data_IF_637211572670
#
_entry.id   IF_637211572670
#
_cell.length_a   1.000
_cell.length_b   1.000
_cell.length_c   1.000
_cell.angle_alpha   90.00
_cell.angle_beta   90.00
_cell.angle_gamma   90.00
#
_symmetry.space_group_name_H-M   'P 1'
#
loop_
_entity.id
_entity.type
_entity.pdbx_description
1 polymer ?
#
# COMPACT_ATOMS: atom_id res chain seq x y z
N UNK A 1 13.93 -28.80 -13.58
CA UNK A 1 14.76 -29.32 -11.97
C UNK A 1 14.29 -28.18 -11.25
N UNK A 2 13.41 -28.43 -10.19
CA UNK A 2 12.65 -28.12 -8.74
C UNK A 2 13.27 -26.54 -8.31
N UNK A 3 12.51 -25.37 -8.11
CA UNK A 3 12.59 -24.52 -7.36
C UNK A 3 12.66 -24.98 -5.77
N UNK A 4 13.46 -24.54 -4.81
CA UNK A 4 13.01 -24.82 -3.83
C UNK A 4 13.36 -23.50 -2.85
N UNK A 5 11.89 -22.68 -2.42
CA UNK A 5 11.81 -21.37 -1.77
C UNK A 5 11.87 -21.83 -0.35
N UNK A 6 13.42 -20.60 0.33
CA UNK A 6 13.08 -20.96 2.18
C UNK A 6 13.53 -19.50 2.27
N UNK A 7 12.60 -19.92 3.53
CA UNK A 7 12.80 -18.23 4.70
C UNK A 7 14.01 -18.15 4.98
N UNK A 8 14.22 -16.92 5.32
CA UNK A 8 15.44 -16.37 5.91
C UNK A 8 15.10 -14.93 6.58
N UNK A 9 14.83 -15.04 7.93
CA UNK A 9 14.59 -13.84 8.73
C UNK A 9 15.76 -13.04 8.70
N UNK A 10 16.01 -11.19 8.39
CA UNK A 10 16.92 -10.38 8.47
C UNK A 10 15.91 -9.23 8.95
N UNK A 11 16.04 -8.88 10.68
CA UNK A 11 15.65 -8.01 11.19
C UNK A 11 14.44 -7.34 10.76
N UNK A 12 13.10 -7.82 11.00
CA UNK A 12 11.73 -7.62 11.57
C UNK A 12 10.93 -7.46 10.26
N UNK A 13 11.72 -7.36 9.21
CA UNK A 13 11.00 -7.20 7.60
C UNK A 13 11.67 -7.93 7.09
N UNK A 14 9.86 -8.62 6.51
CA UNK A 14 9.48 -9.89 5.42
C UNK A 14 9.91 -9.07 4.00
N UNK A 15 11.53 -8.76 3.45
CA UNK A 15 11.35 -8.34 2.08
C UNK A 15 11.38 -9.53 1.40
N UNK A 16 10.28 -9.51 0.52
CA UNK A 16 9.95 -10.47 -0.03
C UNK A 16 10.50 -11.43 -1.29
N UNK A 17 10.93 -12.41 -1.08
CA UNK A 17 11.49 -13.18 -1.37
C UNK A 17 13.13 -12.84 -2.24
N UNK A 18 14.16 -13.33 -2.17
CA UNK A 18 15.07 -13.23 -3.28
C UNK A 18 15.45 -14.32 -3.91
N UNK A 19 15.32 -14.80 -5.40
CA UNK A 19 15.42 -16.40 -5.92
C UNK A 19 17.42 -16.37 -5.43
N UNK A 20 17.58 -17.54 -5.04
CA UNK A 20 19.00 -17.95 -4.56
C UNK A 20 19.07 -18.99 -5.51
N UNK A 21 20.49 -18.89 -6.17
CA UNK A 21 20.68 -19.98 -7.08
C UNK A 21 21.27 -21.51 -6.35
N UNK A 22 21.25 -22.77 -7.13
CA UNK A 22 21.50 -23.84 -6.13
C UNK A 22 22.64 -23.87 -5.90
N UNK A 23 23.70 -22.84 -5.52
CA UNK A 23 24.98 -23.00 -4.63
C UNK A 23 24.51 -21.96 -3.44
N UNK A 24 23.14 -21.45 -3.63
CA UNK A 24 22.91 -20.71 -2.09
C UNK A 24 23.75 -19.36 -2.55
N UNK A 25 24.00 -19.12 -3.27
CA UNK A 25 24.54 -17.64 -3.99
C UNK A 25 23.38 -16.31 -4.03
N UNK A 26 23.33 -15.66 -2.95
CA UNK A 26 22.10 -13.96 -3.31
C UNK A 26 22.63 -14.19 -4.57
N UNK A 27 21.42 -13.60 -5.25
CA UNK A 27 21.33 -12.87 -6.61
C UNK A 27 22.02 -11.64 -6.81
N UNK A 28 22.73 -11.82 -7.18
CA UNK A 28 23.78 -10.07 -6.73
C UNK A 28 23.07 -8.97 -7.33
N UNK A 29 22.51 -8.04 -6.95
CA UNK A 29 21.71 -6.97 -7.91
C UNK A 29 22.17 -6.03 -9.20
N UNK A 30 22.05 -6.49 -10.11
CA UNK A 30 22.18 -6.12 -11.21
C UNK A 30 21.85 -4.18 -10.71
N UNK A 31 22.77 -3.77 -10.47
CA UNK A 31 22.54 -1.86 -10.45
C UNK A 31 21.66 -0.90 -9.50
N UNK A 32 21.94 -0.26 -8.83
CA UNK A 32 21.70 0.91 -8.08
C UNK A 32 21.09 2.05 -9.11
N UNK A 33 20.03 2.63 -9.26
CA UNK A 33 19.04 3.50 -10.35
C UNK A 33 20.17 5.04 -10.14
N UNK A 34 19.72 5.83 -10.73
CA UNK A 34 20.18 7.48 -10.58
C UNK A 34 19.49 8.01 -9.22
N UNK A 35 18.74 7.57 -8.36
CA UNK A 35 18.22 7.83 -7.09
C UNK A 35 19.24 6.85 -5.84
N UNK A 36 19.77 6.15 -6.53
CA UNK A 36 20.45 5.09 -5.21
C UNK A 36 19.42 4.18 -4.36
N UNK A 37 18.28 4.25 -5.33
CA UNK A 37 17.75 2.35 -4.85
C UNK A 37 18.19 1.30 -5.76
N UNK A 38 18.33 0.25 -5.27
CA UNK A 38 18.26 -1.13 -6.43
C UNK A 38 17.33 -1.32 -6.60
N UNK A 39 17.37 -1.47 -8.22
CA UNK A 39 16.69 -2.18 -9.18
C UNK A 39 15.22 -2.86 -9.10
N UNK A 40 15.64 -3.92 -8.15
CA UNK A 40 14.64 -4.50 -7.67
C UNK A 40 13.62 -4.12 -6.52
N UNK A 41 13.94 -2.78 -5.62
CA UNK A 41 13.73 -2.10 -4.78
C UNK A 41 12.42 -0.72 -5.31
N UNK A 42 13.18 -0.72 -6.49
CA UNK A 42 12.78 0.59 -7.74
C UNK A 42 11.57 -0.07 -8.57
N UNK A 43 11.11 -1.35 -8.81
CA UNK A 43 10.56 -2.08 -9.69
C UNK A 43 9.38 -2.37 -8.58
N UNK A 44 9.57 -2.79 -7.51
CA UNK A 44 8.47 -2.82 -6.41
C UNK A 44 7.74 -1.90 -6.02
N UNK A 45 8.27 -0.44 -5.82
CA UNK A 45 8.62 0.92 -5.31
C UNK A 45 7.10 1.68 -6.27
N UNK A 46 7.57 1.22 -7.85
CA UNK A 46 7.43 2.08 -8.62
C UNK A 46 5.63 1.80 -9.30
N UNK A 47 5.10 1.04 -8.98
CA UNK A 47 3.19 0.69 -9.03
C UNK A 47 2.70 1.62 -8.10
N UNK A 48 3.73 1.37 -6.92
CA UNK A 48 2.78 1.85 -5.50
C UNK A 48 2.67 3.22 -5.60
N UNK A 49 3.99 4.00 -5.78
CA UNK A 49 3.79 5.14 -6.36
C UNK A 49 3.29 6.26 -7.41
N UNK A 50 3.09 5.16 -8.59
CA UNK A 50 2.32 5.72 -9.83
C UNK A 50 0.57 5.11 -9.35
N UNK A 51 0.35 4.88 -8.13
CA UNK A 51 -0.98 4.56 -7.76
C UNK A 51 -1.33 5.48 -6.86
N UNK A 52 -0.54 6.00 -5.90
CA UNK A 52 -0.52 6.71 -5.15
C UNK A 52 -0.75 8.32 -5.42
N UNK A 53 0.50 8.78 -6.56
CA UNK A 53 0.06 9.91 -7.43
C UNK A 53 -1.23 10.35 -8.08
N UNK A 54 -1.89 8.84 -8.51
CA UNK A 54 -3.31 8.94 -9.30
C UNK A 54 -4.29 8.86 -7.91
N UNK A 55 -3.80 8.25 -7.07
CA UNK A 55 -5.10 8.69 -5.96
C UNK A 55 -5.10 9.69 -5.04
N UNK A 56 -3.57 10.87 -5.22
CA UNK A 56 -3.81 12.31 -4.85
C UNK A 56 -4.26 13.59 -5.84
N UNK A 57 -4.40 12.61 -7.19
CA UNK A 57 -4.67 13.55 -7.96
C UNK A 57 -6.57 13.42 -7.94
N UNK A 58 -6.33 12.47 -8.16
CA UNK A 58 -8.67 11.76 -7.73
C UNK A 58 -8.56 12.73 -6.35
N UNK A 59 -7.70 12.87 -5.42
CA UNK A 59 -8.38 13.33 -4.10
C UNK A 59 -9.03 14.88 -4.62
N UNK A 60 -7.73 15.47 -4.83
CA UNK A 60 -7.52 16.88 -5.03
C UNK A 60 -8.54 17.38 -6.23
N UNK A 61 -9.05 16.38 -7.23
CA UNK A 61 -10.05 16.91 -8.08
C UNK A 61 -11.79 16.22 -7.46
N UNK A 62 -11.55 15.21 -6.80
CA UNK A 62 -12.98 15.29 -5.60
C UNK A 62 -13.57 16.14 -4.91
N UNK A 63 -12.02 16.58 -4.12
CA UNK A 63 -12.45 18.01 -2.91
C UNK A 63 -13.09 19.29 -3.73
N UNK A 64 -12.75 19.15 -4.68
CA UNK A 64 -13.60 20.86 -5.94
C UNK A 64 -14.45 20.35 -6.09
N UNK A 65 -15.33 18.89 -5.87
CA UNK A 65 -16.66 18.72 -6.92
C UNK A 65 -17.63 18.47 -5.40
N UNK A 66 -19.02 19.79 -5.55
CA UNK A 66 -20.08 19.48 -4.57
C UNK A 66 -20.93 18.38 -5.43
N UNK A 67 -20.84 17.21 -3.71
CA UNK A 67 -21.84 15.76 -4.09
C UNK A 67 -20.77 15.10 -4.53
N UNK A 68 -19.70 14.72 -4.32
CA UNK A 68 -18.46 13.80 -4.18
C UNK A 68 -18.11 13.52 -3.22
N UNK A 69 -18.73 13.28 -2.03
CA UNK A 69 -17.86 13.18 -0.71
C UNK A 69 -18.07 11.30 -0.93
N UNK A 70 -19.11 10.85 -1.67
CA UNK A 70 -19.47 9.51 -1.68
C UNK A 70 -17.99 8.99 -2.51
N UNK A 71 -17.87 9.36 -3.33
CA UNK A 71 -16.85 9.01 -4.49
C UNK A 71 -15.10 9.11 -3.05
N UNK A 72 -15.19 10.14 -2.95
CA UNK A 72 -13.98 10.64 -2.15
C UNK A 72 -13.40 9.88 -0.78
N UNK A 73 -14.87 9.31 -0.06
CA UNK A 73 -14.58 8.60 0.82
C UNK A 73 -14.18 7.26 0.21
N UNK A 74 -14.43 6.52 -0.95
CA UNK A 74 -14.42 5.19 -1.35
C UNK A 74 -12.96 5.37 -2.23
N UNK A 75 -12.42 5.99 -2.30
CA UNK A 75 -11.19 6.80 -2.92
C UNK A 75 -9.65 6.76 -1.52
N UNK A 76 -10.17 7.13 -0.26
CA UNK A 76 -9.70 6.82 0.90
C UNK A 76 -9.64 5.65 1.19
N UNK A 77 -10.48 4.73 1.28
CA UNK A 77 -10.61 3.55 1.06
C UNK A 77 -9.34 2.90 0.42
N UNK A 78 -9.85 2.89 -0.82
CA UNK A 78 -8.45 2.63 -2.21
C UNK A 78 -7.25 2.45 -1.53
N UNK A 79 -7.13 3.83 -1.47
CA UNK A 79 -5.88 4.30 -1.35
C UNK A 79 -4.95 3.85 0.51
N UNK A 80 -6.11 3.31 1.67
CA UNK A 80 -5.71 2.81 2.71
C UNK A 80 -5.31 1.10 1.80
N UNK A 81 -6.10 0.69 0.93
CA UNK A 81 -5.71 -0.92 0.63
C UNK A 81 -4.14 -0.92 0.37
N UNK A 82 -4.44 -0.09 -1.01
CA UNK A 82 -2.96 0.10 -1.06
C UNK A 82 -1.75 0.44 -0.16
N UNK A 83 -1.92 0.92 0.79
CA UNK A 83 -1.02 1.06 1.98
C UNK A 83 -0.74 -0.04 2.26
N UNK A 84 -1.78 -0.63 3.18
CA UNK A 84 -2.11 -2.03 3.45
C UNK A 84 -1.25 -2.89 2.59
N UNK A 85 -1.35 -2.94 1.51
CA UNK A 85 -1.24 -4.30 0.58
C UNK A 85 0.71 -3.76 -0.49
N UNK A 86 1.04 -2.65 0.31
CA UNK A 86 2.27 -2.53 0.11
C UNK A 86 3.18 -3.10 1.08
N UNK A 87 3.07 -3.23 2.15
CA UNK A 87 3.33 -4.05 3.21
C UNK A 87 5.11 -3.35 3.98
N UNK A 88 5.23 -2.17 3.37
CA UNK A 88 6.49 -2.00 3.61
C UNK A 88 6.15 -0.68 5.60
N UNK A 89 7.37 -0.73 6.17
CA UNK A 89 7.45 -0.18 6.91
C UNK A 89 7.17 1.40 7.36
N UNK A 90 5.60 1.31 8.29
CA UNK A 90 5.27 2.44 8.24
C UNK A 90 4.02 2.68 7.28
N UNK A 91 3.22 1.91 6.54
CA UNK A 91 2.28 2.09 5.39
C UNK A 91 1.22 1.19 6.32
N UNK A 92 1.63 0.49 7.21
CA UNK A 92 0.33 0.48 7.93
C UNK A 92 -0.54 1.84 8.42
N UNK A 93 0.07 2.68 9.11
CA UNK A 93 0.02 3.54 9.69
C UNK A 93 -0.57 4.76 9.07
N UNK A 94 0.22 5.21 7.66
CA UNK A 94 -0.48 5.40 6.58
C UNK A 94 -2.10 4.82 6.47
N UNK A 95 -2.12 3.49 6.12
CA UNK A 95 -3.48 2.99 5.43
C UNK A 95 -4.28 2.95 6.80
N UNK A 96 -4.33 3.15 8.12
CA UNK A 96 -5.24 3.57 9.13
C UNK A 96 -5.14 5.06 8.92
N UNK A 97 -4.79 5.65 9.15
CA UNK A 97 -5.18 6.76 8.42
C UNK A 97 -6.36 7.28 7.55
N UNK A 98 -6.23 6.84 6.19
CA UNK A 98 -6.47 6.88 5.18
C UNK A 98 -7.82 6.20 5.26
N UNK A 99 -8.03 5.25 6.48
CA UNK A 99 -9.68 4.48 6.65
C UNK A 99 -10.19 5.12 7.57
N UNK A 100 -9.24 5.87 8.34
CA UNK A 100 -10.00 6.60 9.33
C UNK A 100 -10.86 8.34 8.33
N UNK A 101 -10.13 8.83 7.45
CA UNK A 101 -10.40 9.60 6.64
C UNK A 101 -11.44 9.45 5.73
N UNK A 102 -11.83 8.10 5.24
CA UNK A 102 -12.42 7.26 4.74
C UNK A 102 -14.09 7.58 5.45
N UNK A 103 -13.78 6.89 7.26
CA UNK A 103 -15.00 6.60 8.02
C UNK A 103 -15.59 8.22 8.30
N UNK A 104 -14.95 9.06 8.50
CA UNK A 104 -15.34 10.73 8.98
C UNK A 104 -15.88 11.06 7.25
N UNK A 105 -15.77 11.02 6.62
CA UNK A 105 -16.50 11.08 4.93
C UNK A 105 -18.03 10.43 4.65
N UNK A 106 -18.34 9.03 5.19
CA UNK A 106 -18.80 8.42 5.18
C UNK A 106 -20.17 8.45 6.28
N UNK A 107 -19.66 9.09 7.74
CA UNK A 107 -20.59 9.55 9.23
C UNK A 107 -20.86 10.97 8.39
N UNK A 108 -20.22 11.15 7.54
CA UNK A 108 -20.64 12.79 7.46
C UNK A 108 -22.14 12.75 6.55
N UNK A 109 -22.07 12.18 5.22
CA UNK A 109 -23.24 11.54 4.63
C UNK A 109 -23.93 10.82 4.50
N UNK A 110 -23.91 10.12 5.79
CA UNK A 110 -24.78 8.85 6.65
C UNK A 110 -24.69 7.48 5.34
N UNK A 111 -23.57 7.72 4.98
CA UNK A 111 -23.31 6.37 3.94
C UNK A 111 -22.86 5.05 4.63
N UNK A 112 -23.83 4.49 5.59
CA UNK A 112 -23.29 3.49 6.47
C UNK A 112 -22.87 1.65 6.01
N UNK A 113 -23.58 1.76 4.48
CA UNK A 113 -22.99 0.48 4.08
C UNK A 113 -21.29 0.70 3.75
N UNK A 114 -20.96 1.68 3.03
CA UNK A 114 -19.44 2.16 2.79
C UNK A 114 -18.89 2.32 4.42
N UNK A 115 -19.49 3.15 5.27
CA UNK A 115 -19.20 3.00 6.67
C UNK A 115 -18.27 1.90 7.29
N UNK A 116 -19.23 0.68 7.23
CA UNK A 116 -18.81 -0.69 7.86
C UNK A 116 -17.94 -0.76 6.95
N UNK A 117 -17.72 -0.99 5.52
CA UNK A 117 -16.45 -1.69 5.33
C UNK A 117 -15.16 -1.08 6.13
N UNK A 118 -15.70 0.18 5.73
CA UNK A 118 -13.47 1.27 6.29
C UNK A 118 -14.10 1.70 7.51
N UNK A 119 -14.33 0.96 8.38
CA UNK A 119 -14.12 0.47 10.21
C UNK A 119 -13.50 -0.49 10.29
N UNK A 120 -14.33 -1.91 9.25
CA UNK A 120 -13.87 -3.09 9.68
C UNK A 120 -11.95 -2.91 8.69
N UNK A 121 -11.88 -2.73 7.73
CA UNK A 121 -10.31 -2.04 7.68
C UNK A 121 -9.44 -1.59 8.66
N UNK A 122 -10.41 -0.68 9.11
CA UNK A 122 -9.53 0.35 9.76
C UNK A 122 -9.07 -0.58 11.17
N UNK A 123 -10.02 -1.39 11.70
CA UNK A 123 -10.24 -2.34 12.88
C UNK A 123 -8.75 -3.39 12.66
N UNK A 124 -8.72 -3.89 11.33
CA UNK A 124 -8.02 -5.52 11.12
C UNK A 124 -6.55 -4.91 11.11
N UNK A 125 -6.38 -3.97 11.00
CA UNK A 125 -4.85 -3.15 11.02
C UNK A 125 -4.01 -2.81 12.83
N UNK A 126 -4.88 -3.32 13.55
CA UNK A 126 -4.93 -2.17 14.86
C UNK A 126 -5.07 -3.81 15.35
N UNK A 127 -5.15 -5.11 15.19
CA UNK A 127 -5.01 -6.34 15.70
C UNK A 127 -4.03 -6.90 15.44
#
# INVERSE_FOLDING_TARGET
MGERWGLKRVSGYFLLDFPINEDGALFEPHGWNEDGMNVLGWEVANPYRAASERLDEAIGVLLKIEGAEKQLGRVYVMYGDMCAAAAIGGSMTVAENYYNKAIEVFEEIGDYDDLEVAVAKSVALGE
#
